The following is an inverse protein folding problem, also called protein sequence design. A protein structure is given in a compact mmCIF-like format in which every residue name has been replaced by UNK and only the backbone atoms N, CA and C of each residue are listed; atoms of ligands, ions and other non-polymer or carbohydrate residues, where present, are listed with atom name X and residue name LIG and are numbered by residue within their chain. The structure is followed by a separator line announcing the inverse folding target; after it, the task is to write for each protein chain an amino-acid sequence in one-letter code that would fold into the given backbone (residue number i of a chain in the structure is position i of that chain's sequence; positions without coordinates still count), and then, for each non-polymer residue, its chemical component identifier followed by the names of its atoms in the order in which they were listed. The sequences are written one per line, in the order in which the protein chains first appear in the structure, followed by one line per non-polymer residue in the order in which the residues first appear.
data_IF_300653373242
#
_entry.id   IF_300653373242
#
_cell.length_a   1.000
_cell.length_b   1.000
_cell.length_c   1.000
_cell.angle_alpha   90.00
_cell.angle_beta   90.00
_cell.angle_gamma   90.00
#
_symmetry.space_group_name_H-M   'P 1'
#
loop_
_entity.id
_entity.type
_entity.pdbx_description
1 polymer ?
#
# COMPACT_ATOMS: atom_id res chain seq x y z
N UNK A 1 62.65 16.10 36.67
CA UNK A 1 61.51 16.72 37.53
C UNK A 1 60.96 17.93 37.46
N UNK A 2 60.23 18.37 37.28
CA UNK A 2 59.89 19.97 37.06
C UNK A 2 60.18 20.36 38.44
N UNK A 3 60.38 21.94 38.45
CA UNK A 3 61.23 22.47 39.54
C UNK A 3 60.36 23.75 40.00
N UNK A 4 59.06 23.76 39.44
CA UNK A 4 57.93 24.75 39.87
C UNK A 4 57.28 24.59 41.21
N UNK A 5 56.72 23.61 41.55
CA UNK A 5 55.54 23.07 42.15
C UNK A 5 55.69 23.38 43.70
N UNK A 6 55.19 23.89 44.55
CA UNK A 6 55.03 24.11 46.31
C UNK A 6 55.11 22.88 46.66
N UNK A 7 55.86 22.59 47.69
CA UNK A 7 55.62 21.13 48.68
C UNK A 7 54.63 20.81 49.22
N UNK A 8 53.86 19.93 49.33
CA UNK A 8 52.28 19.42 49.84
C UNK A 8 51.67 19.89 48.45
N UNK A 9 51.70 20.40 47.51
CA UNK A 9 50.55 19.97 46.59
C UNK A 9 50.53 18.08 45.68
N UNK A 10 49.37 17.80 46.17
CA UNK A 10 48.94 16.31 45.57
C UNK A 10 49.42 16.41 44.17
N UNK A 11 50.26 15.07 44.22
CA UNK A 11 50.87 14.55 42.72
C UNK A 11 49.76 13.73 41.99
N UNK A 12 49.03 14.52 41.24
CA UNK A 12 47.76 14.18 40.25
C UNK A 12 48.64 13.52 38.78
N UNK A 13 48.90 12.46 39.10
CA UNK A 13 49.65 11.28 38.27
C UNK A 13 48.81 11.07 37.16
N UNK A 14 48.57 11.54 36.05
CA UNK A 14 47.71 11.07 34.95
C UNK A 14 46.11 12.24 35.41
N UNK A 15 45.74 13.17 35.65
CA UNK A 15 44.86 13.83 35.98
C UNK A 15 44.19 14.59 34.42
N UNK A 16 42.98 14.05 34.08
CA UNK A 16 42.45 15.00 32.73
C UNK A 16 41.20 15.23 33.24
N UNK A 17 40.58 15.99 32.41
CA UNK A 17 39.24 16.45 32.16
C UNK A 17 38.34 15.48 31.64
N UNK A 18 36.81 15.42 31.79
CA UNK A 18 35.74 14.40 31.93
C UNK A 18 35.34 14.47 30.17
N UNK A 19 35.58 15.37 29.40
CA UNK A 19 35.12 14.83 28.05
C UNK A 19 36.03 14.71 26.98
N UNK A 20 36.16 14.18 26.05
CA UNK A 20 37.38 13.86 25.27
C UNK A 20 37.61 15.05 24.50
N UNK A 21 36.74 15.96 23.81
CA UNK A 21 36.96 17.25 23.15
C UNK A 21 37.58 17.98 24.26
N UNK A 22 38.01 18.21 25.69
CA UNK A 22 38.49 18.72 26.53
C UNK A 22 39.74 18.66 26.80
N UNK A 23 39.78 17.35 26.81
CA UNK A 23 41.08 16.28 27.38
C UNK A 23 41.89 16.45 26.12
N UNK A 24 41.49 16.44 24.03
CA UNK A 24 41.96 16.79 23.13
C UNK A 24 41.43 17.68 22.51
N UNK A 25 41.93 18.83 22.29
CA UNK A 25 40.93 20.20 21.35
C UNK A 25 41.38 19.42 20.36
N UNK A 26 42.03 18.61 19.26
CA UNK A 26 41.91 18.24 18.29
C UNK A 26 41.60 17.05 17.97
N UNK A 27 40.70 16.71 18.95
CA UNK A 27 40.38 15.22 18.86
C UNK A 27 39.16 15.73 17.62
N UNK A 28 38.96 14.25 16.44
CA UNK A 28 38.17 14.36 15.43
C UNK A 28 36.92 14.01 16.37
N UNK A 29 35.86 14.67 16.59
CA UNK A 29 34.23 14.51 17.23
C UNK A 29 33.94 13.36 15.80
N UNK A 30 33.39 12.40 16.54
CA UNK A 30 32.77 11.08 15.46
C UNK A 30 31.21 11.65 14.89
N UNK A 31 31.03 13.06 13.82
CA UNK A 31 29.83 13.43 13.47
C UNK A 31 29.04 12.75 12.95
N UNK A 32 29.06 11.44 12.55
CA UNK A 32 28.14 10.37 12.28
C UNK A 32 28.64 8.53 12.56
N UNK A 33 27.62 8.26 13.46
CA UNK A 33 27.29 6.97 13.97
C UNK A 33 27.03 5.59 13.47
N UNK A 34 27.68 4.74 13.63
CA UNK A 34 26.73 4.04 13.00
C UNK A 34 25.94 2.87 14.65
N UNK A 35 24.77 3.50 14.69
CA UNK A 35 24.75 2.25 15.78
C UNK A 35 24.39 1.08 15.62
N UNK A 36 25.76 0.08 16.18
CA UNK A 36 25.68 -1.32 16.24
C UNK A 36 25.06 -1.78 17.50
N UNK A 37 23.84 -1.17 17.87
CA UNK A 37 22.58 -1.50 19.19
C UNK A 37 21.41 -2.45 18.69
N UNK A 38 21.85 -3.71 18.68
CA UNK A 38 20.94 -4.86 18.55
C UNK A 38 21.16 -6.52 18.47
N UNK A 39 20.04 -6.58 17.82
CA UNK A 39 20.52 -8.18 17.68
C UNK A 39 18.86 -8.71 17.24
N UNK A 40 18.95 -10.41 16.32
CA UNK A 40 17.23 -10.68 15.99
C UNK A 40 16.18 -10.56 17.08
N UNK A 41 16.27 -9.86 17.89
CA UNK A 41 15.59 -9.68 19.04
C UNK A 41 15.69 -8.28 19.49
N UNK A 42 16.58 -7.19 19.13
CA UNK A 42 16.66 -5.99 19.63
C UNK A 42 17.25 -5.04 19.05
N UNK A 43 16.88 -3.29 18.78
CA UNK A 43 17.64 -2.53 18.41
C UNK A 43 18.08 -1.36 19.68
N UNK A 44 19.23 -0.42 19.81
CA UNK A 44 19.34 0.63 20.73
C UNK A 44 19.21 -0.22 22.06
N UNK A 45 19.70 -1.30 22.44
CA UNK A 45 19.36 -2.47 23.72
C UNK A 45 18.19 -2.62 23.99
N UNK A 46 17.04 -2.64 23.25
CA UNK A 46 15.60 -2.78 23.66
C UNK A 46 15.19 -3.77 22.40
N UNK A 47 14.38 -4.86 23.18
CA UNK A 47 13.76 -5.70 22.27
C UNK A 47 12.98 -5.56 21.35
N UNK A 48 13.95 -5.63 20.07
CA UNK A 48 13.04 -5.68 19.00
C UNK A 48 12.92 -6.80 17.43
N UNK A 49 11.88 -6.93 16.87
CA UNK A 49 12.45 -8.00 15.47
C UNK A 49 12.81 -7.46 14.89
N UNK A 50 12.75 -7.73 13.16
CA UNK A 50 13.14 -7.38 11.88
C UNK A 50 12.71 -6.11 11.19
N UNK A 51 14.39 -5.74 10.81
CA UNK A 51 14.82 -4.33 10.83
C UNK A 51 15.80 -4.48 9.75
N UNK A 52 15.64 -3.46 8.68
CA UNK A 52 16.21 -3.33 7.23
C UNK A 52 15.60 -2.88 6.29
N UNK A 53 16.01 -1.46 5.34
CA UNK A 53 16.48 -1.48 4.03
C UNK A 53 17.02 -0.26 3.68
N UNK A 54 18.55 0.13 3.24
CA UNK A 54 18.64 0.66 2.50
C UNK A 54 19.99 0.78 1.75
N UNK A 55 20.56 -0.39 1.62
CA UNK A 55 21.73 -1.36 0.67
C UNK A 55 21.48 -1.30 -0.84
N UNK A 56 22.82 -1.41 -1.29
CA UNK A 56 22.82 -1.52 -3.11
C UNK A 56 23.94 -2.10 -3.59
N UNK A 57 23.38 -3.57 -4.08
CA UNK A 57 23.56 -4.74 -4.74
C UNK A 57 23.39 -4.56 -5.97
N UNK A 58 21.65 -5.72 -5.91
CA UNK A 58 21.19 -6.30 -7.15
C UNK A 58 19.59 -5.85 -6.56
N UNK A 59 18.36 -6.01 -7.32
CA UNK A 59 17.08 -6.27 -7.30
C UNK A 59 16.29 -5.92 -6.58
N UNK A 60 16.63 -5.28 -5.14
CA UNK A 60 16.11 -4.89 -4.04
C UNK A 60 16.60 -3.34 -3.53
N UNK A 61 17.27 -2.62 -4.06
CA UNK A 61 18.40 -1.79 -3.66
C UNK A 61 17.73 -0.23 -3.19
N UNK A 62 16.26 -0.51 -2.79
CA UNK A 62 15.64 0.97 -2.93
C UNK A 62 14.89 0.55 -0.93
N UNK A 63 14.85 2.06 -0.78
CA UNK A 63 14.44 2.19 0.80
C UNK A 63 12.71 2.37 1.10
N UNK A 64 12.64 1.84 2.34
CA UNK A 64 11.29 2.06 2.76
C UNK A 64 11.46 4.25 3.12
N UNK A 65 10.47 4.88 3.16
CA UNK A 65 9.76 6.24 3.37
C UNK A 65 8.70 5.73 3.45
N UNK A 66 8.86 6.36 5.27
CA UNK A 66 7.00 6.58 5.63
C UNK A 66 6.89 8.55 5.80
N UNK A 67 6.16 8.92 4.96
CA UNK A 67 6.15 10.41 4.86
C UNK A 67 5.09 11.00 4.54
N UNK A 68 4.72 12.68 4.85
CA UNK A 68 3.68 13.24 4.93
C UNK A 68 4.61 14.30 3.39
N UNK A 69 3.96 14.16 1.77
CA UNK A 69 4.65 15.16 0.84
C UNK A 69 3.65 16.43 1.54
N UNK A 70 5.29 17.66 0.97
CA UNK A 70 4.85 19.00 1.39
C UNK A 70 4.14 19.44 -0.32
N UNK A 71 3.87 18.53 -1.17
CA UNK A 71 3.79 19.19 -2.34
C UNK A 71 2.47 18.69 -2.97
N UNK A 72 2.39 17.32 -2.65
CA UNK A 72 1.17 16.73 -3.00
C UNK A 72 0.00 16.57 -1.85
N UNK A 73 0.68 17.04 -0.63
CA UNK A 73 0.03 16.67 0.77
C UNK A 73 -1.09 14.66 0.95
N UNK A 74 0.00 14.09 0.28
CA UNK A 74 -0.53 12.87 0.43
C UNK A 74 0.58 12.02 1.28
N UNK A 75 0.07 11.39 2.13
CA UNK A 75 0.64 10.66 3.33
C UNK A 75 0.59 9.12 3.32
N UNK A 76 2.08 8.58 3.02
CA UNK A 76 2.26 6.89 2.79
C UNK A 76 3.31 6.09 3.18
N UNK A 77 3.30 5.50 2.64
CA UNK A 77 4.47 4.14 3.23
C UNK A 77 4.94 3.72 1.32
N UNK A 78 6.13 4.42 0.98
CA UNK A 78 6.83 4.07 -0.30
C UNK A 78 7.87 2.72 -0.03
N UNK A 79 7.58 1.89 -0.79
CA UNK A 79 8.52 0.63 -0.78
C UNK A 79 9.03 1.07 -2.35
N UNK A 80 10.37 0.80 -2.01
CA UNK A 80 11.31 1.20 -3.64
C UNK A 80 11.25 2.68 -3.93
N UNK A 81 12.22 3.21 -3.00
CA UNK A 81 12.63 4.82 -2.77
C UNK A 81 14.51 5.03 -3.34
N UNK A 82 14.22 5.41 -4.48
CA UNK A 82 16.34 5.88 -4.25
C UNK A 82 16.60 6.41 -3.13
N UNK A 83 17.66 6.03 -2.56
CA UNK A 83 18.08 6.62 -1.23
C UNK A 83 18.94 7.70 -1.21
N UNK A 84 19.02 8.00 -2.75
CA UNK A 84 19.94 9.40 -3.04
C UNK A 84 19.02 10.58 -3.72
N UNK A 85 17.97 10.00 -4.03
CA UNK A 85 16.80 11.37 -4.17
C UNK A 85 15.53 11.77 -3.37
N UNK A 86 15.29 12.83 -2.27
CA UNK A 86 14.29 12.91 -1.50
C UNK A 86 12.89 13.42 -2.85
N UNK A 87 13.00 13.66 -4.11
CA UNK A 87 11.74 13.89 -4.76
C UNK A 87 11.75 13.19 -6.20
N UNK A 88 10.83 12.91 -6.93
CA UNK A 88 10.29 12.51 -8.37
C UNK A 88 9.97 11.14 -7.98
N UNK A 89 8.84 10.94 -8.75
CA UNK A 89 8.18 9.32 -9.01
C UNK A 89 9.22 8.01 -9.62
N UNK A 90 9.43 7.29 -9.59
CA UNK A 90 10.18 5.62 -9.61
C UNK A 90 8.90 5.10 -10.08
N UNK A 91 9.78 3.90 -11.36
CA UNK A 91 8.87 3.59 -12.41
C UNK A 91 8.20 1.77 -11.32
N UNK A 92 8.89 1.69 -10.41
CA UNK A 92 9.04 0.56 -10.09
C UNK A 92 8.81 0.52 -8.05
N UNK A 93 8.58 2.29 -8.08
CA UNK A 93 8.30 2.20 -6.29
C UNK A 93 6.15 2.12 -6.08
N UNK A 94 6.39 1.08 -5.27
CA UNK A 94 5.28 0.77 -4.72
C UNK A 94 4.72 1.34 -3.40
N UNK A 95 3.41 2.20 -3.43
CA UNK A 95 3.28 3.06 -2.40
C UNK A 95 1.32 3.04 -1.56
N UNK A 96 1.93 3.15 -0.47
CA UNK A 96 0.54 3.20 -0.50
C UNK A 96 0.13 4.61 0.18
N UNK A 97 -0.74 5.35 -0.26
CA UNK A 97 -0.82 6.57 0.35
C UNK A 97 -2.73 7.28 0.72
N UNK A 98 -2.56 7.57 1.78
CA UNK A 98 -3.51 8.69 2.00
C UNK A 98 -3.81 10.12 1.10
N UNK A 99 -4.62 9.79 0.12
CA UNK A 99 -5.22 11.35 -0.01
C UNK A 99 -5.10 12.94 0.50
N UNK A 100 -5.50 14.05 0.20
CA UNK A 100 -5.69 15.21 0.91
C UNK A 100 -7.91 15.24 0.93
N UNK A 101 -7.91 14.56 -0.31
CA UNK A 101 -9.81 13.79 -0.44
C UNK A 101 -9.78 13.06 0.58
N UNK A 102 -9.18 12.17 1.09
CA UNK A 102 -9.14 11.33 2.23
C UNK A 102 -9.36 9.99 1.17
N UNK A 103 -9.29 9.63 0.33
CA UNK A 103 -8.78 8.23 -0.77
C UNK A 103 -7.74 7.44 0.19
N UNK A 104 -7.76 5.91 0.23
CA UNK A 104 -7.16 4.91 0.20
C UNK A 104 -6.65 4.74 -1.09
N UNK A 105 -5.11 4.59 -1.88
CA UNK A 105 -4.80 4.34 -2.89
C UNK A 105 -3.82 3.75 -2.71
N UNK A 106 -3.53 2.43 -3.30
CA UNK A 106 -2.47 1.75 -3.47
C UNK A 106 -2.08 1.41 -4.92
N UNK A 107 -0.80 1.67 -5.36
CA UNK A 107 -0.04 1.37 -6.95
C UNK A 107 1.15 1.31 -6.67
N UNK A 108 1.76 1.63 -8.31
CA UNK A 108 3.11 1.80 -8.77
C UNK A 108 3.46 2.94 -8.75
N UNK A 109 4.41 4.30 -9.32
CA UNK A 109 4.91 5.10 -9.89
C UNK A 109 3.99 5.89 -9.59
N UNK A 110 3.99 6.62 -10.42
CA UNK A 110 2.61 7.72 -10.96
C UNK A 110 1.40 7.20 -10.75
N UNK A 111 1.02 6.27 -10.65
CA UNK A 111 -0.20 5.89 -10.69
C UNK A 111 -1.32 6.52 -10.06
N UNK A 112 -0.48 6.53 -8.87
CA UNK A 112 -1.22 7.75 -7.18
C UNK A 112 -1.49 9.37 -7.74
N UNK A 113 -0.25 9.83 -8.50
CA UNK A 113 -1.15 10.85 -8.48
C UNK A 113 -1.81 11.36 -10.50
N UNK A 114 -2.67 9.84 -10.57
CA UNK A 114 -3.40 10.20 -11.72
C UNK A 114 -4.47 9.62 -10.86
N UNK A 115 -6.01 9.85 -11.52
CA UNK A 115 -7.15 9.79 -11.37
C UNK A 115 -7.32 8.37 -11.97
N UNK A 116 -8.39 7.03 -11.42
CA UNK A 116 -8.45 5.87 -11.94
C UNK A 116 -7.15 5.06 -11.79
N UNK A 117 -6.31 5.00 -11.42
CA UNK A 117 -5.32 4.20 -11.41
C UNK A 117 -5.26 3.48 -9.93
N UNK A 118 -4.68 2.14 -10.11
CA UNK A 118 -3.96 1.25 -9.04
C UNK A 118 -5.55 0.74 -8.50
N UNK A 119 -5.03 0.61 -6.75
CA UNK A 119 -6.21 0.17 -6.29
C UNK A 119 -6.89 1.38 -5.87
N UNK A 120 -7.88 1.63 -5.48
CA UNK A 120 -8.55 2.56 -4.23
C UNK A 120 -9.97 2.34 -3.83
N UNK A 121 -9.80 3.20 -2.72
CA UNK A 121 -10.91 3.38 -1.92
C UNK A 121 -11.52 4.48 -1.85
N UNK A 122 -12.68 5.12 -2.20
CA UNK A 122 -13.02 6.32 -1.43
C UNK A 122 -13.03 7.40 -0.57
N UNK A 123 -13.19 8.33 -0.45
CA UNK A 123 -13.21 9.03 0.83
C UNK A 123 -14.03 8.81 2.01
N UNK A 124 -14.75 8.32 2.00
CA UNK A 124 -16.56 8.00 2.46
C UNK A 124 -16.33 6.43 2.58
N UNK A 125 -15.63 5.81 2.17
CA UNK A 125 -15.26 4.19 2.10
C UNK A 125 -16.24 3.12 1.77
N UNK A 126 -17.20 3.71 0.70
CA UNK A 126 -18.08 3.18 0.65
C UNK A 126 -17.93 2.33 -1.43
N UNK A 127 -16.99 2.80 -2.02
CA UNK A 127 -16.42 2.45 -3.19
C UNK A 127 -15.13 1.83 -3.38
N UNK A 128 -14.88 0.29 -3.70
CA UNK A 128 -13.68 0.09 -4.19
C UNK A 128 -13.31 -0.07 -5.69
N UNK A 129 -12.30 0.66 -6.21
CA UNK A 129 -11.98 0.10 -7.25
C UNK A 129 -10.19 0.00 -8.00
N UNK A 130 -10.62 -0.67 -8.84
CA UNK A 130 -9.37 -0.89 -9.28
C UNK A 130 -8.70 -0.65 -10.44
N UNK A 131 -8.22 0.45 -11.30
CA UNK A 131 -8.12 1.33 -12.34
C UNK A 131 -9.36 1.74 -13.33
N UNK A 132 -9.95 2.07 -12.68
CA UNK A 132 -11.35 3.23 -12.61
C UNK A 132 -12.36 1.66 -12.67
N UNK A 133 -12.26 0.46 -13.16
CA UNK A 133 -13.08 -0.41 -12.61
C UNK A 133 -14.02 -0.42 -11.40
N UNK A 134 -15.17 0.00 -11.34
CA UNK A 134 -15.65 -0.11 -9.62
C UNK A 134 -15.56 -2.23 -9.22
N UNK A 135 -15.56 -2.61 -8.74
CA UNK A 135 -15.61 -3.62 -8.17
C UNK A 135 -16.23 -4.14 -6.40
N UNK A 136 -16.62 -3.24 -5.74
CA UNK A 136 -17.58 -3.02 -4.63
C UNK A 136 -17.83 -1.62 -4.42
N UNK A 137 -19.48 -1.25 -4.29
CA UNK A 137 -19.92 -0.21 -3.88
C UNK A 137 -20.78 0.04 -5.07
N UNK A 138 -21.63 1.38 -4.74
CA UNK A 138 -22.27 1.94 -5.65
C UNK A 138 -21.36 1.99 -6.67
N UNK A 139 -22.37 1.74 -8.16
CA UNK A 139 -22.01 1.48 -9.56
C UNK A 139 -20.62 0.15 -9.60
N UNK A 140 -20.90 -0.52 -9.29
CA UNK A 140 -20.34 -2.11 -9.04
C UNK A 140 -20.81 -2.67 -9.86
N UNK A 141 -20.30 -2.88 -11.24
CA UNK A 141 -21.38 -4.24 -12.11
C UNK A 141 -20.64 -5.47 -11.67
N UNK A 142 -21.73 -6.49 -10.74
CA UNK A 142 -21.33 -7.49 -9.92
C UNK A 142 -21.13 -8.61 -11.11
N UNK A 143 -20.35 -9.17 -11.76
CA UNK A 143 -19.62 -10.01 -12.42
C UNK A 143 -20.72 -10.62 -13.54
N UNK A 144 -21.72 -10.50 -14.17
CA UNK A 144 -22.44 -11.23 -14.37
C UNK A 144 -22.18 -10.79 -16.29
N UNK A 145 -21.13 -10.71 -16.71
CA UNK A 145 -20.39 -11.19 -17.89
C UNK A 145 -20.41 -12.58 -18.06
N UNK A 146 -20.95 -12.78 -19.21
CA UNK A 146 -21.36 -14.85 -19.22
C UNK A 146 -22.00 -15.48 -18.33
N UNK A 147 -23.31 -15.40 -17.96
CA UNK A 147 -24.27 -15.91 -17.08
C UNK A 147 -23.92 -16.77 -15.99
N UNK A 148 -22.63 -16.02 -15.22
CA UNK A 148 -22.14 -16.51 -14.26
C UNK A 148 -23.40 -15.91 -13.31
N UNK A 149 -24.04 -16.45 -12.79
CA UNK A 149 -24.95 -16.39 -11.04
C UNK A 149 -24.36 -16.35 -9.93
N UNK A 150 -23.09 -15.41 -9.05
CA UNK A 150 -22.78 -15.77 -7.95
C UNK A 150 -23.29 -14.57 -6.68
N UNK A 151 -23.54 -15.38 -5.76
CA UNK A 151 -23.76 -14.55 -4.69
C UNK A 151 -25.84 -13.61 -4.59
N UNK A 152 -26.42 -14.77 -4.55
CA UNK A 152 -27.87 -14.45 -4.20
C UNK A 152 -28.53 -14.74 -2.86
N UNK A 153 -27.77 -14.85 -1.85
CA UNK A 153 -27.79 -15.30 -0.73
C UNK A 153 -28.90 -13.74 -0.04
N UNK A 154 -30.11 -14.17 0.06
CA UNK A 154 -31.30 -13.18 0.26
C UNK A 154 -32.41 -12.65 -0.95
N UNK A 155 -31.19 -12.69 -2.27
CA UNK A 155 -31.53 -11.96 -3.47
C UNK A 155 -32.17 -12.96 -4.78
N UNK A 156 -33.50 -12.27 -5.38
CA UNK A 156 -34.25 -13.51 -6.40
C UNK A 156 -32.93 -12.85 -7.27
N UNK A 157 -32.61 -14.15 -8.02
CA UNK A 157 -32.03 -14.15 -9.10
C UNK A 157 -32.88 -13.85 -10.47
N UNK A 158 -32.21 -12.28 -10.88
CA UNK A 158 -32.99 -11.84 -11.94
C UNK A 158 -32.25 -12.26 -13.70
N UNK A 159 -33.17 -12.94 -14.11
CA UNK A 159 -32.24 -13.97 -15.12
C UNK A 159 -32.95 -13.16 -16.76
N UNK A 160 -33.02 -12.15 -16.76
CA UNK A 160 -33.02 -11.09 -17.75
C UNK A 160 -34.27 -9.82 -18.35
N UNK A 161 -34.24 -9.29 -18.70
CA UNK A 161 -35.92 -8.19 -18.67
C UNK A 161 -36.93 -9.03 -19.28
N UNK A 162 -38.09 -8.63 -18.58
CA UNK A 162 -39.81 -9.27 -19.12
C UNK A 162 -39.61 -8.90 -20.32
N UNK A 163 -39.20 -10.05 -21.25
CA UNK A 163 -39.46 -9.67 -22.61
C UNK A 163 -40.82 -10.10 -23.00
N UNK A 164 -41.79 -9.28 -23.55
CA UNK A 164 -42.84 -9.56 -24.27
C UNK A 164 -43.11 -10.12 -25.59
N UNK A 165 -41.80 -10.09 -26.41
CA UNK A 165 -41.70 -10.09 -28.01
C UNK A 165 -41.44 -11.47 -28.34
N UNK A 166 -41.93 -12.18 -29.54
CA UNK A 166 -41.73 -13.55 -29.72
C UNK A 166 -40.76 -14.26 -30.26
N UNK A 167 -39.36 -13.75 -29.76
CA UNK A 167 -38.53 -14.55 -29.80
C UNK A 167 -38.43 -15.80 -28.72
N UNK A 168 -38.35 -16.75 -29.33
CA UNK A 168 -38.21 -18.03 -28.61
C UNK A 168 -37.01 -18.22 -27.08
N UNK A 169 -37.57 -18.45 -26.01
CA UNK A 169 -36.78 -18.13 -25.10
C UNK A 169 -37.47 -18.55 -23.21
N UNK A 170 -37.15 -17.97 -21.77
CA UNK A 170 -37.90 -18.17 -20.92
C UNK A 170 -38.84 -17.00 -20.43
N UNK A 171 -39.74 -17.45 -20.07
CA UNK A 171 -40.68 -16.72 -19.48
C UNK A 171 -40.83 -16.53 -17.77
N UNK A 172 -40.95 -15.67 -17.09
CA UNK A 172 -41.26 -15.52 -15.80
C UNK A 172 -42.08 -14.26 -15.57
N UNK A 173 -43.17 -14.73 -14.45
CA UNK A 173 -43.91 -13.78 -14.37
C UNK A 173 -44.48 -13.34 -12.76
N UNK A 174 -43.20 -13.52 -12.05
CA UNK A 174 -43.29 -14.00 -10.43
C UNK A 174 -44.06 -15.23 -10.35
N UNK A 175 -45.21 -15.43 -10.86
CA UNK A 175 -45.83 -16.97 -10.18
C UNK A 175 -45.51 -17.86 -11.28
N UNK A 176 -45.46 -18.03 -12.69
CA UNK A 176 -44.99 -18.41 -13.70
C UNK A 176 -43.43 -18.83 -14.10
N UNK A 177 -42.98 -19.79 -14.45
CA UNK A 177 -41.71 -20.21 -14.86
C UNK A 177 -41.93 -21.02 -16.00
N UNK A 178 -41.68 -20.65 -17.52
CA UNK A 178 -41.83 -21.57 -18.19
C UNK A 178 -40.51 -21.13 -19.80
N UNK A 179 -40.40 -22.34 -20.91
CA UNK A 179 -39.82 -22.65 -21.67
C UNK A 179 -40.70 -22.43 -22.89
N UNK A 180 -41.03 -20.82 -23.31
CA UNK A 180 -41.82 -20.62 -24.52
C UNK A 180 -41.00 -21.09 -26.08
N UNK A 181 -41.33 -22.42 -26.05
CA UNK A 181 -41.06 -22.93 -27.75
C UNK A 181 -42.28 -22.23 -28.21
N UNK A 182 -41.20 -22.10 -29.47
CA UNK A 182 -42.37 -21.84 -30.98
C UNK A 182 -43.23 -23.07 -30.73
N UNK A 183 -44.80 -22.78 -31.53
CA UNK A 183 -45.22 -23.77 -31.78
C UNK A 183 -44.63 -24.62 -32.53
N UNK A 184 -44.93 -26.06 -32.84
CA UNK A 184 -44.31 -26.82 -33.79
C UNK A 184 -45.67 -27.08 -34.64
N UNK A 185 -46.37 -26.46 -35.65
CA UNK A 185 -46.97 -27.64 -36.15
C UNK A 185 -46.82 -28.78 -36.97
N UNK A 186 -47.91 -29.67 -35.94
CA UNK A 186 -47.75 -31.53 -36.20
C UNK A 186 -48.72 -31.43 -37.21
N UNK A 187 -48.37 -31.49 -38.81
CA UNK A 187 -49.40 -32.09 -39.34
C UNK A 187 -49.93 -33.12 -39.20
N UNK A 188 -51.56 -32.77 -39.70
CA UNK A 188 -52.46 -34.10 -38.99
C UNK A 188 -51.75 -35.31 -40.15
N UNK A 189 -51.58 -36.03 -39.71
CA UNK A 189 -51.64 -37.52 -39.94
C UNK A 189 -53.07 -38.41 -40.42
N UNK A 190 -53.77 -38.52 -41.78
CA UNK A 190 -54.53 -38.97 -41.91
C UNK A 190 -55.03 -40.41 -41.15
N UNK A 191 -55.93 -40.43 -41.28
CA UNK A 191 -56.80 -42.08 -40.20
C UNK A 191 -56.46 -43.32 -41.50
#
# INVERSE_FOLDING_TARGET
MNTTDPVGTPSYINYRGTSLSTQYPNSKLVTSYVLNAGNSTSFAGVKCGAIQINPNGNNFNEGLRISRSSDSNFSGIYLGCNANSTSGSLIDQWSIVNTPTGELRIGVSDQLLQDNRGLCISADGNTLSFNGSVIAGTGASTGASNGSVNYSAGNPILWGLNSVDTNGGFYSNGTNICWRARPITLGSIPP
#
